data_IF_935272356951
#
_entry.id   IF_935272356951
#
_cell.length_a   1.000
_cell.length_b   1.000
_cell.length_c   1.000
_cell.angle_alpha   90.00
_cell.angle_beta   90.00
_cell.angle_gamma   90.00
#
_symmetry.space_group_name_H-M   'P 1'
#
loop_
_entity.id
_entity.type
_entity.pdbx_description
1 polymer ?
#
# COMPACT_ATOMS: atom_id res chain seq x y z
N UNK A 1 -28.30 10.04 9.96
CA UNK A 1 -27.47 10.23 10.40
C UNK A 1 -26.04 9.30 10.37
N UNK A 2 -24.78 9.87 9.50
CA UNK A 2 -24.21 8.88 9.00
C UNK A 2 -22.79 9.35 10.60
N UNK A 3 -22.52 8.09 10.61
CA UNK A 3 -20.75 8.60 11.45
C UNK A 3 -21.04 9.08 12.83
N UNK A 4 -22.34 8.50 13.55
CA UNK A 4 -22.40 8.84 15.03
C UNK A 4 -21.46 8.55 16.12
N UNK A 5 -20.71 7.37 15.82
CA UNK A 5 -19.45 6.74 16.93
C UNK A 5 -18.65 7.43 16.37
N UNK A 6 -17.95 8.25 15.12
CA UNK A 6 -17.38 9.16 15.29
C UNK A 6 -16.87 10.62 15.89
N UNK A 7 -18.73 11.46 15.90
CA UNK A 7 -19.03 11.86 16.75
C UNK A 7 -18.84 11.83 18.16
N UNK A 8 -19.52 10.68 18.79
CA UNK A 8 -19.39 10.51 20.10
C UNK A 8 -17.75 10.48 20.48
N UNK A 9 -17.02 9.80 19.83
CA UNK A 9 -15.34 9.80 19.87
C UNK A 9 -14.45 10.70 19.63
N UNK A 10 -15.08 11.51 19.06
CA UNK A 10 -14.54 13.61 19.56
C UNK A 10 -15.32 14.42 19.93
N UNK A 11 -16.45 14.13 20.31
CA UNK A 11 -16.60 15.33 21.30
C UNK A 11 -16.09 16.18 22.08
N UNK A 12 -15.03 15.67 22.45
CA UNK A 12 -14.22 16.83 23.40
C UNK A 12 -12.69 16.80 22.83
N UNK A 13 -12.60 16.75 21.42
CA UNK A 13 -11.31 16.89 20.39
C UNK A 13 -11.74 18.04 20.09
N UNK A 14 -10.27 19.05 20.46
CA UNK A 14 -9.96 20.23 19.26
C UNK A 14 -9.03 20.10 18.62
N UNK A 15 -9.36 20.40 17.26
CA UNK A 15 -8.50 20.98 16.30
C UNK A 15 -7.14 21.32 16.89
N UNK A 16 -5.94 20.98 17.01
CA UNK A 16 -4.48 21.51 17.28
C UNK A 16 -4.20 21.77 15.90
N UNK A 17 -4.46 23.36 15.75
CA UNK A 17 -3.06 23.68 14.14
C UNK A 17 -4.54 24.05 13.10
N UNK A 18 -3.92 24.00 11.62
CA UNK A 18 -4.67 24.21 10.18
C UNK A 18 -4.75 22.81 9.97
N UNK A 19 -5.55 22.38 9.36
CA UNK A 19 -6.37 21.11 8.74
C UNK A 19 -5.02 21.11 7.65
N UNK A 20 -4.19 20.47 7.23
CA UNK A 20 -3.49 19.78 5.97
C UNK A 20 -4.50 18.83 5.20
N UNK A 21 -3.86 19.41 4.10
CA UNK A 21 -4.58 18.23 2.81
C UNK A 21 -3.12 17.99 1.84
N UNK A 22 -3.31 16.82 1.12
CA UNK A 22 -2.25 16.42 0.47
C UNK A 22 -2.63 16.80 -1.05
N UNK A 23 -3.39 16.94 -1.29
CA UNK A 23 -4.70 16.41 -2.58
C UNK A 23 -5.25 15.36 -2.61
N UNK A 24 -5.68 14.99 -3.75
CA UNK A 24 -6.42 13.36 -4.08
C UNK A 24 -5.16 12.54 -4.37
N UNK A 25 -5.24 11.76 -3.35
CA UNK A 25 -4.47 10.73 -3.65
C UNK A 25 -4.76 9.55 -4.98
N UNK A 26 -3.86 9.12 -5.05
CA UNK A 26 -3.95 8.65 -6.56
C UNK A 26 -3.25 6.95 -6.48
N UNK A 27 -4.23 5.81 -5.78
CA UNK A 27 -3.71 4.90 -5.68
C UNK A 27 -3.59 4.19 -7.18
N UNK A 28 -2.86 3.47 -7.49
CA UNK A 28 -1.92 2.30 -8.28
C UNK A 28 -0.76 2.13 -8.62
N UNK A 29 -0.72 1.22 -9.29
CA UNK A 29 0.75 0.84 -9.89
C UNK A 29 0.93 2.06 -11.11
N UNK A 30 2.60 1.87 -11.16
CA UNK A 30 3.23 2.90 -11.96
C UNK A 30 4.44 2.32 -12.12
N UNK A 31 5.29 2.69 -13.54
CA UNK A 31 6.52 1.98 -14.02
C UNK A 31 7.63 1.87 -12.41
N UNK A 32 8.22 1.22 -12.11
CA UNK A 32 9.09 1.36 -11.43
C UNK A 32 10.86 1.57 -12.02
N UNK A 33 10.96 1.70 -13.29
CA UNK A 33 11.82 1.95 -13.67
C UNK A 33 11.74 2.59 -15.44
N UNK A 34 11.79 3.83 -15.61
CA UNK A 34 11.68 4.43 -17.25
C UNK A 34 12.26 5.27 -17.05
N UNK A 35 12.98 5.82 -18.90
CA UNK A 35 13.59 6.60 -19.41
C UNK A 35 15.12 7.08 -18.18
N UNK A 36 15.72 5.96 -17.61
CA UNK A 36 16.58 5.90 -16.73
C UNK A 36 16.68 6.55 -15.18
N UNK A 37 15.47 6.46 -15.65
CA UNK A 37 14.77 7.31 -13.50
C UNK A 37 13.97 5.89 -12.93
N UNK A 38 14.75 5.38 -12.00
CA UNK A 38 14.56 4.21 -10.65
C UNK A 38 13.49 5.39 -9.93
N UNK A 39 11.70 4.55 -9.74
CA UNK A 39 10.97 4.97 -8.74
C UNK A 39 10.54 4.14 -7.21
N UNK A 40 10.40 4.49 -6.08
CA UNK A 40 10.39 4.04 -4.83
C UNK A 40 9.16 4.63 -4.32
N UNK A 41 8.91 4.06 -3.41
CA UNK A 41 7.26 4.36 -2.29
C UNK A 41 6.43 4.72 -3.58
N UNK A 42 5.71 5.70 -3.22
CA UNK A 42 4.50 6.42 -3.97
C UNK A 42 4.59 6.68 -5.62
N UNK A 43 6.46 6.84 -5.54
CA UNK A 43 6.30 7.60 -6.99
C UNK A 43 6.43 6.24 -8.25
N UNK A 44 7.08 4.64 -7.09
CA UNK A 44 6.59 3.55 -8.03
C UNK A 44 5.13 2.56 -7.82
N UNK A 45 4.40 2.81 -6.65
CA UNK A 45 3.06 2.87 -6.65
C UNK A 45 2.09 3.05 -5.73
N UNK A 46 1.04 3.44 -5.45
CA UNK A 46 0.21 4.09 -4.05
C UNK A 46 -0.59 3.19 -3.83
N UNK A 47 -0.43 2.68 -2.51
CA UNK A 47 -2.23 1.56 -2.05
C UNK A 47 -3.00 2.78 -1.32
N UNK A 48 -4.02 2.66 -1.72
CA UNK A 48 -5.43 3.12 -0.65
C UNK A 48 -4.78 3.13 0.86
N UNK A 49 -5.00 4.34 1.53
CA UNK A 49 -4.73 4.23 3.13
C UNK A 49 -5.15 3.26 3.73
N UNK A 50 -6.72 2.76 3.49
CA UNK A 50 -7.71 1.74 4.21
C UNK A 50 -6.69 0.71 4.77
N UNK A 51 -5.60 0.11 4.08
CA UNK A 51 -4.84 -1.30 4.43
C UNK A 51 -3.44 -0.39 5.38
N UNK A 52 -3.10 0.57 5.43
CA UNK A 52 -2.19 1.42 6.14
C UNK A 52 -0.47 0.84 5.83
N UNK A 53 -0.27 0.38 4.33
CA UNK A 53 0.57 -0.43 3.83
C UNK A 53 1.92 1.21 3.22
N UNK A 54 1.47 2.03 3.49
CA UNK A 54 2.29 3.40 2.14
C UNK A 54 3.75 3.44 3.12
N UNK A 55 4.06 3.42 4.19
CA UNK A 55 5.20 3.46 4.90
C UNK A 55 6.41 2.33 4.94
N UNK A 56 5.19 1.03 4.88
CA UNK A 56 6.03 -0.46 4.36
C UNK A 56 6.17 -0.56 3.60
N UNK A 57 5.63 -0.18 2.55
CA UNK A 57 5.75 -0.23 1.20
C UNK A 57 7.28 0.35 0.65
N UNK A 58 7.24 2.04 0.98
CA UNK A 58 8.10 2.47 0.45
C UNK A 58 9.48 2.13 0.97
N UNK A 59 9.73 2.08 2.43
CA UNK A 59 10.77 0.77 2.76
C UNK A 59 11.34 -0.49 2.34
N UNK A 60 10.37 -0.69 1.71
CA UNK A 60 10.38 -2.50 1.43
C UNK A 60 11.11 -2.18 -0.56
N UNK A 61 10.54 -1.25 -0.74
CA UNK A 61 10.44 -0.92 -2.41
C UNK A 61 12.28 -0.31 -2.76
N UNK A 62 12.18 0.37 -1.43
CA UNK A 62 13.62 1.08 -1.69
C UNK A 62 14.99 0.11 -1.48
N UNK A 63 14.42 -0.92 -0.76
CA UNK A 63 15.38 -2.21 -0.56
C UNK A 63 15.26 -2.91 -1.28
N UNK A 64 14.11 -3.18 -2.28
CA UNK A 64 14.66 -4.32 -3.10
C UNK A 64 15.55 -3.30 -4.31
N UNK A 65 14.98 -1.98 -4.77
CA UNK A 65 15.97 -1.48 -5.65
C UNK A 65 17.68 -1.35 -5.18
N UNK A 66 17.81 -0.82 -3.86
CA UNK A 66 19.41 -1.30 -3.90
C UNK A 66 19.67 -2.88 -3.42
N UNK A 67 19.36 -3.65 -3.51
CA UNK A 67 19.85 -5.00 -3.84
C UNK A 67 19.96 -5.33 -5.31
N UNK A 68 19.11 -4.84 -6.25
CA UNK A 68 19.14 -5.48 -7.47
C UNK A 68 20.42 -4.27 -8.14
N UNK A 69 20.74 -2.88 -7.56
CA UNK A 69 21.49 -2.15 -7.94
C UNK A 69 23.12 -2.56 -7.52
N UNK A 70 23.10 -3.04 -6.31
CA UNK A 70 24.36 -3.56 -6.00
C UNK A 70 24.48 -4.66 -6.75
N UNK A 71 24.25 -5.70 -7.40
CA UNK A 71 24.59 -6.57 -8.22
C UNK A 71 24.55 -6.44 -9.60
N UNK A 72 23.99 -4.76 -10.00
CA UNK A 72 24.22 -4.83 -11.59
C UNK A 72 25.73 -4.14 -11.92
N UNK A 73 26.06 -4.66 -13.39
CA UNK A 73 27.13 -4.37 -13.65
C UNK A 73 26.88 -2.44 -13.80
N UNK A 74 28.74 -1.90 -14.22
CA UNK A 74 28.15 -0.06 -14.18
C UNK A 74 27.40 -0.18 -15.92
N UNK A 75 27.20 1.29 -16.24
CA UNK A 75 26.11 1.67 -17.14
C UNK A 75 24.86 1.38 -17.41
N UNK A 76 24.45 1.64 -18.61
CA UNK A 76 22.84 1.67 -19.02
C UNK A 76 22.37 0.43 -18.88
N UNK A 77 23.37 -1.02 -19.56
CA UNK A 77 22.45 -1.69 -19.83
C UNK A 77 22.51 -2.60 -18.41
N UNK A 78 23.05 -2.38 -17.65
CA UNK A 78 23.36 -2.92 -15.96
C UNK A 78 22.38 -2.28 -15.24
N UNK A 79 21.80 -0.53 -15.71
CA UNK A 79 20.77 -0.22 -14.93
C UNK A 79 19.34 -0.79 -15.86
N UNK A 80 19.06 -0.98 -16.71
CA UNK A 80 17.87 -1.92 -17.56
C UNK A 80 17.71 -2.75 -16.94
N UNK A 81 18.80 -3.80 -16.55
CA UNK A 81 18.68 -5.00 -16.41
C UNK A 81 17.94 -5.09 -14.86
N UNK A 82 18.83 -4.06 -13.69
CA UNK A 82 18.48 -4.09 -12.66
C UNK A 82 16.92 -3.32 -12.23
N UNK A 83 16.51 -2.22 -13.37
CA UNK A 83 15.24 -1.96 -13.71
C UNK A 83 14.40 -3.15 -13.62
N UNK A 84 14.46 -3.69 -14.63
CA UNK A 84 13.63 -5.07 -14.77
C UNK A 84 13.34 -5.99 -13.75
N UNK A 85 14.41 -6.48 -13.04
CA UNK A 85 14.28 -7.30 -11.88
C UNK A 85 13.88 -6.51 -10.80
N UNK A 86 14.37 -5.31 -10.41
CA UNK A 86 13.03 -4.47 -9.55
C UNK A 86 12.25 -4.53 -10.11
N UNK A 87 11.57 -4.42 -11.32
CA UNK A 87 10.05 -3.71 -11.52
C UNK A 87 9.18 -5.43 -11.25
N UNK A 88 9.67 -6.44 -11.28
CA UNK A 88 9.28 -7.71 -11.58
C UNK A 88 9.05 -7.33 -9.59
N UNK A 89 10.33 -7.92 -9.05
CA UNK A 89 10.24 -7.51 -7.27
C UNK A 89 9.30 -7.01 -6.84
N UNK A 90 8.94 -5.96 -7.17
CA UNK A 90 7.69 -4.78 -6.78
C UNK A 90 6.84 -5.47 -7.24
N UNK A 91 6.57 -5.59 -8.32
CA UNK A 91 4.91 -6.53 -8.81
C UNK A 91 4.71 -7.83 -8.10
N UNK A 92 5.37 -8.71 -7.64
CA UNK A 92 5.47 -9.83 -7.02
C UNK A 92 5.23 -9.47 -5.44
N UNK A 93 5.57 -8.52 -4.73
CA UNK A 93 5.31 -8.31 -3.76
C UNK A 93 4.15 -7.05 -2.81
N UNK A 94 4.27 -6.43 -4.16
CA UNK A 94 3.40 -5.51 -3.88
C UNK A 94 1.89 -5.11 -4.30
N UNK A 95 1.73 -5.62 -5.59
CA UNK A 95 0.58 -5.55 -6.34
C UNK A 95 -0.80 -6.07 -5.95
N UNK A 96 -0.66 -7.58 -5.28
CA UNK A 96 -1.97 -7.98 -4.65
C UNK A 96 -2.24 -6.67 -3.67
N UNK A 97 -1.24 -6.05 -2.62
CA UNK A 97 -1.74 -5.20 -1.66
C UNK A 97 -2.27 -4.13 -2.18
N UNK A 98 -1.77 -3.56 -3.14
CA UNK A 98 -2.57 -2.59 -4.01
C UNK A 98 -3.99 -2.50 -4.83
N UNK A 99 -4.24 -4.29 -5.06
CA UNK A 99 -5.76 -4.36 -5.29
C UNK A 99 -6.61 -4.73 -4.22
N UNK A 100 -6.26 -4.93 -3.65
CA UNK A 100 -6.77 -5.49 -2.06
C UNK A 100 -7.36 -4.37 -1.24
N UNK A 101 -6.61 -3.21 -1.24
CA UNK A 101 -6.52 -1.85 -0.83
C UNK A 101 -7.83 -1.40 -1.43
N UNK A 102 -7.86 -1.26 -3.20
CA UNK A 102 -8.28 -0.45 -3.63
C UNK A 102 -10.09 -1.31 -3.45
N UNK A 103 -9.93 -2.86 -3.82
CA UNK A 103 -11.19 -3.18 -3.18
C UNK A 103 -11.63 -3.43 -2.14
N UNK A 104 -11.25 -3.18 -0.90
CA UNK A 104 -11.45 -2.97 0.39
C UNK A 104 -12.63 -1.09 0.71
N UNK A 105 -11.89 -0.56 -0.02
CA UNK A 105 -11.99 0.97 -0.20
C UNK A 105 -13.61 1.04 -1.21
N UNK A 106 -13.10 0.59 -2.14
CA UNK A 106 -14.99 0.20 -2.60
C UNK A 106 -15.57 -0.47 -2.36
N UNK A 107 -15.51 -1.57 -1.66
CA UNK A 107 -16.16 -1.89 -0.54
C UNK A 107 -16.84 -0.70 0.27
N UNK A 108 -15.91 -0.31 1.66
CA UNK A 108 -16.51 0.69 2.51
C UNK A 108 -17.23 1.49 1.75
N UNK A 109 -16.35 1.83 0.87
CA UNK A 109 -17.26 3.19 0.49
C UNK A 109 -19.04 2.94 -0.31
N UNK A 110 -19.09 2.11 -0.22
CA UNK A 110 -21.15 1.53 -1.08
C UNK A 110 -21.81 1.60 0.20
N UNK A 111 -22.57 1.92 -0.21
CA UNK A 111 -24.08 2.08 0.79
C UNK A 111 -24.46 0.66 1.75
N UNK A 112 -24.83 0.49 2.67
CA UNK A 112 -25.20 -0.54 3.37
C UNK A 112 -23.94 -1.62 3.74
N UNK A 113 -22.74 -1.19 2.81
CA UNK A 113 -21.12 -2.06 3.14
C UNK A 113 -21.02 -2.26 4.81
N UNK A 114 -20.92 -1.53 5.53
CA UNK A 114 -20.83 -0.79 7.01
C UNK A 114 -21.43 -1.92 7.63
N UNK A 115 -22.80 -2.51 7.60
CA UNK A 115 -23.60 -3.26 8.05
C UNK A 115 -22.99 -5.08 8.17
N UNK A 116 -22.94 -5.08 6.64
CA UNK A 116 -22.66 -6.23 5.96
C UNK A 116 -21.06 -6.55 6.41
N UNK A 117 -20.20 -5.43 6.56
CA UNK A 117 -18.60 -5.64 6.94
C UNK A 117 -18.65 -6.11 8.74
N UNK A 118 -19.70 -5.54 9.03
CA UNK A 118 -19.62 -5.75 11.07
C UNK A 118 -20.02 -7.15 11.28
N UNK A 119 -21.63 -7.72 10.25
CA UNK A 119 -21.81 -8.64 10.01
C UNK A 119 -21.02 -9.99 9.96
N UNK A 120 -20.13 -9.49 8.93
CA UNK A 120 -18.88 -10.84 8.61
C UNK A 120 -17.83 -10.64 10.07
N UNK A 121 -17.39 -9.60 10.41
CA UNK A 121 -16.89 -9.45 11.21
C UNK A 121 -17.33 -10.24 12.69
N UNK A 122 -18.52 -10.13 12.93
CA UNK A 122 -19.07 -10.78 13.90
C UNK A 122 -19.10 -12.30 14.21
N UNK A 123 -19.50 -13.00 12.54
CA UNK A 123 -19.92 -14.45 12.52
C UNK A 123 -18.36 -14.86 12.38
N UNK A 124 -17.57 -14.22 11.69
CA UNK A 124 -16.49 -14.96 10.93
C UNK A 124 -15.16 -13.93 11.11
N UNK A 125 -14.62 -14.28 12.54
CA UNK A 125 -13.31 -13.60 12.78
C UNK A 125 -11.99 -13.38 11.91
N UNK A 126 -12.40 -14.86 11.00
CA UNK A 126 -10.61 -15.43 10.62
C UNK A 126 -10.60 -14.26 9.39
N UNK A 127 -11.99 -13.81 8.96
CA UNK A 127 -12.09 -13.13 7.84
C UNK A 127 -10.49 -11.75 8.52
N UNK A 128 -10.56 -11.57 9.61
CA UNK A 128 -9.29 -10.04 9.82
C UNK A 128 -7.58 -11.02 9.36
N UNK A 129 -7.36 -12.01 9.96
CA UNK A 129 -6.64 -12.68 9.59
C UNK A 129 -6.42 -12.54 8.06
N UNK A 130 -7.23 -12.93 7.20
CA UNK A 130 -6.99 -13.40 5.95
C UNK A 130 -7.01 -11.85 5.24
N UNK A 131 -7.73 -11.17 6.03
CA UNK A 131 -7.30 -9.37 5.44
C UNK A 131 -5.59 -9.36 5.81
N UNK A 132 -5.55 -9.61 7.04
CA UNK A 132 -3.49 -9.09 7.10
C UNK A 132 -2.98 -10.16 6.20
N UNK A 133 -3.40 -11.16 5.84
CA UNK A 133 -2.21 -11.82 4.80
C UNK A 133 -2.31 -11.46 3.58
N UNK A 134 -3.93 -11.45 3.36
CA UNK A 134 -3.74 -10.14 1.71
C UNK A 134 -3.06 -9.21 1.83
N UNK A 135 -3.23 -8.00 2.98
CA UNK A 135 -2.66 -6.60 3.04
C UNK A 135 -0.81 -7.26 2.76
N UNK A 136 -0.28 -8.50 2.79
CA UNK A 136 0.95 -8.61 2.79
C UNK A 136 2.07 -8.68 3.92
N UNK A 137 1.29 -8.41 5.49
CA UNK A 137 2.22 -8.01 6.52
C UNK A 137 2.63 -9.25 6.82
N UNK A 138 2.26 -10.84 6.39
CA UNK A 138 2.83 -11.49 6.77
C UNK A 138 4.06 -12.36 5.53
N UNK A 139 4.26 -11.60 4.03
CA UNK A 139 5.33 -11.75 3.51
C UNK A 139 6.93 -11.47 3.13
N UNK A 140 7.64 -12.39 3.54
CA UNK A 140 8.99 -11.82 4.06
C UNK A 140 9.62 -11.28 2.58
N UNK A 141 10.40 -10.06 2.55
CA UNK A 141 10.93 -9.00 1.96
C UNK A 141 12.48 -10.26 1.44
N UNK A 142 12.39 -10.00 0.26
CA UNK A 142 13.61 -10.70 -0.14
C UNK A 142 14.94 -10.02 0.16
N UNK A 143 15.69 -11.04 0.63
CA UNK A 143 17.31 -10.42 1.24
C UNK A 143 16.86 -9.57 2.09
N UNK A 144 16.01 -9.37 2.84
CA UNK A 144 15.58 -8.99 4.85
C UNK A 144 15.96 -10.41 5.46
N UNK A 145 16.75 -10.67 6.17
CA UNK A 145 17.36 -11.68 6.83
C UNK A 145 16.58 -11.41 8.34
#
# INVERSE_FOLDING_TARGET
ESCRGVRDALESAEADGPWLAAGPIRPGIRSCYERDIFRVGNAAGESHPVIAEGISMALQSGWLLACELSCAPGGRAGRETAGRRYEAAWKSLFSTRVYAAAALAGIALSPGSAALMAAIVRNFPQALTLGAQLSGKTKPVPGFV
#
